data_IF_198435465073
#
_entry.id   IF_198435465073
#
_cell.length_a   1.000
_cell.length_b   1.000
_cell.length_c   1.000
_cell.angle_alpha   90.00
_cell.angle_beta   90.00
_cell.angle_gamma   90.00
#
_symmetry.space_group_name_H-M   'P 1'
#
loop_
_entity.id
_entity.type
_entity.pdbx_description
1 polymer ?
#
# COMPACT_ATOMS: atom_id res chain seq x y z
N UNK A 1 -41.01 -29.36 -25.48
CA UNK A 1 -41.22 -29.73 -23.81
C UNK A 1 -40.00 -30.32 -23.56
N UNK A 2 -39.86 -28.81 -22.85
CA UNK A 2 -38.27 -29.41 -21.87
C UNK A 2 -38.80 -30.61 -21.08
N UNK A 3 -37.55 -31.60 -21.22
CA UNK A 3 -37.42 -32.68 -20.07
C UNK A 3 -37.67 -32.20 -18.68
N UNK A 4 -38.34 -33.17 -17.65
CA UNK A 4 -38.15 -32.37 -16.34
C UNK A 4 -36.53 -32.56 -16.01
N UNK A 5 -35.95 -32.99 -15.75
CA UNK A 5 -34.06 -32.57 -15.80
C UNK A 5 -34.01 -31.21 -16.29
N UNK A 6 -34.13 -30.84 -17.48
CA UNK A 6 -33.67 -29.46 -17.60
C UNK A 6 -34.57 -28.30 -17.52
N UNK A 7 -35.41 -28.83 -16.68
CA UNK A 7 -35.91 -27.08 -16.58
C UNK A 7 -35.36 -27.51 -14.92
N UNK A 8 -34.91 -28.12 -14.15
CA UNK A 8 -34.50 -28.64 -12.48
C UNK A 8 -33.43 -27.91 -12.95
N UNK A 9 -32.32 -28.74 -14.05
CA UNK A 9 -31.22 -28.10 -14.48
C UNK A 9 -31.03 -25.93 -13.93
N UNK A 10 -32.01 -25.64 -15.05
CA UNK A 10 -32.19 -24.26 -15.83
C UNK A 10 -32.54 -23.46 -13.92
N UNK A 11 -33.04 -24.06 -13.20
CA UNK A 11 -34.13 -23.73 -12.03
C UNK A 11 -32.46 -23.28 -11.24
N UNK A 12 -32.13 -24.61 -11.43
CA UNK A 12 -30.78 -24.32 -10.29
C UNK A 12 -29.40 -23.24 -10.95
N UNK A 13 -29.28 -23.23 -12.14
CA UNK A 13 -28.98 -21.97 -12.72
C UNK A 13 -29.18 -20.64 -11.65
N UNK A 14 -30.38 -20.28 -12.54
CA UNK A 14 -31.65 -18.94 -11.85
C UNK A 14 -31.27 -18.44 -10.38
N UNK A 15 -31.04 -20.00 -9.78
CA UNK A 15 -30.60 -19.98 -8.21
C UNK A 15 -29.39 -19.54 -7.81
N UNK A 16 -28.45 -19.95 -8.71
CA UNK A 16 -26.92 -19.75 -8.26
C UNK A 16 -26.40 -17.95 -8.50
N UNK A 17 -26.97 -17.70 -9.90
CA UNK A 17 -27.03 -16.38 -9.93
C UNK A 17 -27.74 -15.44 -9.56
N UNK A 18 -28.32 -15.98 -8.89
CA UNK A 18 -29.26 -14.83 -7.78
C UNK A 18 -28.85 -14.69 -6.33
N UNK A 19 -28.49 -15.98 -5.90
CA UNK A 19 -27.42 -15.94 -4.65
C UNK A 19 -25.95 -15.48 -4.83
N UNK A 20 -25.13 -15.37 -6.44
CA UNK A 20 -24.21 -14.67 -6.45
C UNK A 20 -24.61 -12.98 -6.57
N UNK A 21 -25.06 -12.34 -7.09
CA UNK A 21 -26.00 -10.98 -7.13
C UNK A 21 -26.17 -10.64 -6.02
N UNK A 22 -26.69 -11.70 -4.51
CA UNK A 22 -27.08 -11.40 -3.40
C UNK A 22 -25.81 -10.76 -2.59
N UNK A 23 -24.88 -11.92 -3.07
CA UNK A 23 -23.06 -11.60 -2.19
C UNK A 23 -22.45 -10.63 -2.54
N UNK A 24 -22.56 -10.56 -4.30
CA UNK A 24 -21.78 -9.24 -4.54
C UNK A 24 -22.71 -7.71 -4.29
N UNK A 25 -23.94 -8.10 -3.95
CA UNK A 25 -24.97 -6.80 -3.21
C UNK A 25 -24.56 -6.29 -1.77
N UNK A 26 -23.83 -7.54 -1.08
CA UNK A 26 -23.95 -7.57 0.41
C UNK A 26 -22.13 -7.09 0.03
N UNK A 27 -21.68 -7.44 -0.60
CA UNK A 27 -20.04 -6.79 -0.49
C UNK A 27 -19.95 -5.69 -0.52
N UNK A 28 -20.78 -4.72 -2.01
CA UNK A 28 -21.61 -3.72 -2.63
C UNK A 28 -21.45 -2.70 -1.15
N UNK A 29 -21.88 -3.25 -0.51
CA UNK A 29 -23.08 -2.61 0.27
C UNK A 29 -21.83 -2.69 1.79
N UNK A 30 -21.09 -3.43 1.50
CA UNK A 30 -20.21 -3.56 2.91
C UNK A 30 -18.61 -2.89 2.64
N UNK A 31 -18.81 -2.53 1.17
CA UNK A 31 -17.77 -1.79 0.73
C UNK A 31 -18.31 -0.54 1.17
N UNK A 32 -17.80 0.03 2.63
CA UNK A 32 -17.95 1.39 2.59
C UNK A 32 -17.51 1.99 1.68
N UNK A 33 -17.40 2.90 0.50
CA UNK A 33 -16.81 3.98 -0.41
C UNK A 33 -16.19 4.68 0.83
N UNK A 34 -14.51 5.36 0.29
CA UNK A 34 -13.97 5.45 1.19
C UNK A 34 -14.32 7.21 1.56
N UNK A 35 -14.98 7.22 3.01
CA UNK A 35 -15.24 8.89 3.51
C UNK A 35 -14.37 9.59 2.57
N UNK A 36 -15.69 10.86 1.42
CA UNK A 36 -14.93 12.29 0.99
C UNK A 36 -14.22 12.82 1.57
N UNK A 37 -12.93 12.57 0.99
CA UNK A 37 -11.96 12.86 2.49
C UNK A 37 -11.93 14.47 1.78
N UNK A 38 -11.73 14.87 3.79
CA UNK A 38 -11.81 16.72 3.73
C UNK A 38 -11.38 16.92 2.73
N UNK A 39 -11.48 18.03 2.22
CA UNK A 39 -10.60 18.86 1.16
C UNK A 39 -9.65 19.38 1.76
N UNK A 40 -8.62 18.69 1.56
CA UNK A 40 -7.17 18.69 2.13
C UNK A 40 -6.78 20.29 1.56
N UNK A 41 -6.17 21.02 2.30
CA UNK A 41 -6.11 22.64 1.81
C UNK A 41 -4.73 22.45 1.41
N UNK A 42 -4.43 22.93 -0.01
CA UNK A 42 -3.26 22.75 -0.64
C UNK A 42 -2.66 24.17 -0.39
N UNK A 43 -1.38 24.17 0.18
CA UNK A 43 -0.56 25.30 0.41
C UNK A 43 0.18 25.34 -0.91
N UNK A 44 1.00 26.52 -1.15
CA UNK A 44 2.05 27.10 -1.74
C UNK A 44 3.15 27.96 -0.84
N UNK A 45 4.57 27.54 -1.03
CA UNK A 45 5.36 28.06 -0.65
C UNK A 45 5.78 29.91 -1.13
N UNK A 46 5.59 30.36 -0.20
CA UNK A 46 6.01 31.73 -0.74
C UNK A 46 7.40 32.34 -0.66
N UNK A 47 7.67 32.27 0.58
CA UNK A 47 9.62 32.20 1.34
C UNK A 47 9.65 31.05 2.08
N UNK A 48 10.73 31.06 2.00
CA UNK A 48 12.05 29.55 2.94
C UNK A 48 13.54 30.18 3.15
N UNK A 49 13.39 31.59 2.99
CA UNK A 49 14.79 31.94 2.93
C UNK A 49 15.53 32.11 4.80
N UNK A 50 15.03 31.76 5.29
CA UNK A 50 15.11 31.65 7.02
C UNK A 50 15.95 30.41 7.22
N UNK A 51 17.27 30.84 7.58
CA UNK A 51 18.07 30.12 8.92
C UNK A 51 17.51 28.86 9.69
N UNK A 52 18.15 27.91 9.71
CA UNK A 52 17.94 27.10 10.66
C UNK A 52 18.71 27.52 11.93
N UNK A 53 17.90 27.59 13.19
CA UNK A 53 17.52 27.91 14.59
C UNK A 53 17.46 27.07 15.54
N UNK A 54 17.87 27.35 16.37
CA UNK A 54 18.27 26.59 17.58
C UNK A 54 16.92 27.55 18.80
N UNK A 55 15.49 27.07 19.20
CA UNK A 55 15.44 27.78 20.09
C UNK A 55 13.99 27.10 20.90
N UNK A 56 13.31 27.59 21.49
CA UNK A 56 12.06 27.32 22.32
C UNK A 56 11.18 27.62 21.31
N UNK A 57 10.27 26.45 20.43
CA UNK A 57 9.08 26.60 20.19
C UNK A 57 7.75 26.18 20.81
N UNK A 58 6.53 26.92 20.34
CA UNK A 58 5.06 26.14 21.37
C UNK A 58 5.18 24.82 20.94
N UNK A 59 4.69 24.00 22.38
CA UNK A 59 4.77 22.41 22.68
C UNK A 59 6.40 21.81 22.31
N UNK A 60 7.50 22.15 22.75
CA UNK A 60 8.68 22.45 23.29
C UNK A 60 9.13 22.32 24.47
N UNK A 61 9.36 21.03 25.45
CA UNK A 61 9.96 21.30 26.67
C UNK A 61 11.19 21.70 26.53
N UNK A 62 12.34 21.79 25.12
CA UNK A 62 13.60 21.84 25.50
C UNK A 62 13.73 22.84 24.09
N UNK A 63 14.86 23.43 24.27
CA UNK A 63 15.38 24.04 22.56
C UNK A 63 15.34 23.11 21.82
N UNK A 64 14.59 23.44 20.23
CA UNK A 64 14.83 22.16 19.19
C UNK A 64 15.40 22.91 18.36
N UNK A 65 15.59 22.46 17.15
CA UNK A 65 16.12 22.65 15.87
C UNK A 65 14.83 23.13 14.81
N UNK A 66 14.90 24.30 14.61
CA UNK A 66 14.02 24.75 13.60
C UNK A 66 14.37 25.12 12.42
N UNK A 67 13.02 25.12 11.48
CA UNK A 67 13.22 26.58 9.98
C UNK A 67 11.87 26.71 9.95
N UNK A 68 11.63 28.08 9.81
CA UNK A 68 10.63 29.20 9.36
C UNK A 68 10.29 28.93 8.12
N UNK A 69 8.73 28.45 7.44
CA UNK A 69 8.78 28.86 6.32
C UNK A 69 7.58 29.67 6.22
N UNK A 70 7.08 29.95 4.85
CA UNK A 70 5.81 30.77 4.80
C UNK A 70 5.10 30.36 3.50
N UNK A 71 4.14 30.20 3.76
CA UNK A 71 3.06 29.24 2.87
C UNK A 71 1.70 30.41 2.79
N UNK A 72 0.87 30.15 1.64
CA UNK A 72 0.06 30.42 0.78
C UNK A 72 -1.16 29.49 1.15
N UNK A 73 -2.59 29.69 1.19
CA UNK A 73 -3.58 28.37 1.04
C UNK A 73 -3.70 28.87 -0.20
N UNK A 74 -4.08 27.62 -0.96
CA UNK A 74 -4.34 28.24 -2.16
C UNK A 74 -5.88 27.61 -2.90
N UNK A 75 -7.01 28.64 -2.39
CA UNK A 75 -8.19 28.34 -2.19
C UNK A 75 -8.64 28.88 -4.22
N UNK A 76 -9.51 28.17 -4.52
CA UNK A 76 -10.63 28.32 -5.94
C UNK A 76 -11.14 29.84 -6.02
N UNK A 77 -10.27 30.42 -6.38
CA UNK A 77 -11.02 31.75 -6.85
C UNK A 77 -10.36 32.90 -5.68
N UNK A 78 -9.63 32.98 -4.97
CA UNK A 78 -9.54 34.22 -3.72
C UNK A 78 -7.87 33.83 -3.44
N UNK A 79 -7.11 35.09 -3.56
CA UNK A 79 -5.37 35.00 -2.95
C UNK A 79 -5.64 34.23 -1.69
N UNK A 80 -5.37 33.51 -1.13
CA UNK A 80 -5.82 32.47 0.47
C UNK A 80 -4.84 33.90 1.67
N UNK A 81 -5.24 33.40 2.62
CA UNK A 81 -4.53 33.69 4.28
C UNK A 81 -2.47 33.02 3.81
N UNK A 82 -1.75 34.02 4.43
CA UNK A 82 0.04 34.18 4.38
C UNK A 82 -0.44 32.89 5.67
N UNK A 83 0.47 31.86 5.90
CA UNK A 83 0.69 31.64 7.42
C UNK A 83 2.30 30.93 7.59
N UNK A 84 2.73 31.40 8.67
CA UNK A 84 3.95 30.88 8.93
C UNK A 84 4.28 29.69 10.04
N UNK A 85 4.88 28.82 9.06
CA UNK A 85 4.93 27.01 9.57
C UNK A 85 6.31 27.44 10.14
N UNK A 86 6.40 26.60 11.25
CA UNK A 86 7.71 25.97 11.56
C UNK A 86 7.98 24.52 11.63
N UNK A 87 9.06 24.28 10.91
CA UNK A 87 9.23 22.81 10.37
C UNK A 87 10.71 22.58 11.57
N UNK A 88 10.44 21.66 12.57
CA UNK A 88 11.61 21.34 13.88
C UNK A 88 11.99 19.94 13.35
N UNK A 89 13.27 19.83 14.75
CA UNK A 89 13.67 18.73 14.48
C UNK A 89 14.38 18.49 13.31
N UNK A 90 13.64 16.96 12.81
CA UNK A 90 14.44 16.12 11.66
C UNK A 90 13.73 17.19 10.24
N UNK A 91 12.29 17.80 10.82
CA UNK A 91 11.81 18.36 9.45
C UNK A 91 12.64 19.96 9.07
N UNK A 92 13.33 20.27 9.60
CA UNK A 92 14.41 21.28 9.62
C UNK A 92 15.16 21.06 8.11
N UNK A 93 15.11 20.07 7.85
CA UNK A 93 16.44 19.83 6.85
C UNK A 93 15.69 19.43 5.74
N UNK A 94 13.87 19.47 5.64
CA UNK A 94 12.92 19.33 4.58
C UNK A 94 13.36 19.93 3.28
N UNK A 95 13.76 19.47 2.23
CA UNK A 95 14.07 20.49 1.04
C UNK A 95 12.77 21.00 0.87
N UNK A 96 13.10 22.03 0.50
CA UNK A 96 11.27 23.06 0.45
C UNK A 96 11.69 24.19 -0.47
N UNK A 97 11.13 24.84 -1.68
CA UNK A 97 11.44 25.91 -2.47
C UNK A 97 10.57 26.91 -2.71
N UNK A 98 10.56 28.04 -2.93
CA UNK A 98 9.16 28.97 -3.38
C UNK A 98 8.96 28.72 -4.34
N UNK A 99 7.33 28.22 -3.82
CA UNK A 99 6.60 27.62 -5.21
C UNK A 99 6.27 26.31 -5.29
N UNK A 100 6.80 25.85 -4.36
CA UNK A 100 6.35 23.76 -4.09
C UNK A 100 4.93 24.07 -3.67
N UNK A 101 4.43 23.00 -4.12
CA UNK A 101 2.99 22.85 -3.11
C UNK A 101 2.88 22.12 -2.28
N UNK A 102 2.64 22.11 -1.20
CA UNK A 102 2.75 21.52 0.53
C UNK A 102 0.96 21.23 0.46
N UNK A 103 1.11 19.92 1.66
CA UNK A 103 -0.03 19.56 2.30
C UNK A 103 0.50 19.60 3.92
N UNK A 104 -0.35 20.11 4.30
CA UNK A 104 -0.16 20.16 5.79
C UNK A 104 -1.47 19.16 6.64
N UNK A 105 -0.90 18.04 7.49
CA UNK A 105 -1.53 16.68 8.14
C UNK A 105 -1.63 17.09 9.39
N UNK A 106 -2.71 16.87 10.41
CA UNK A 106 -2.24 17.09 11.84
C UNK A 106 -2.65 15.52 12.34
N UNK A 107 -1.62 15.35 13.38
CA UNK A 107 -1.53 13.88 14.00
C UNK A 107 -2.40 13.00 14.31
N UNK A 108 -3.39 13.67 14.01
CA UNK A 108 -4.49 13.09 14.35
C UNK A 108 -5.67 12.14 13.60
N UNK A 109 -4.81 11.78 12.57
CA UNK A 109 -4.87 10.54 11.71
C UNK A 109 -6.26 11.05 10.45
N UNK A 110 -6.99 11.90 10.62
CA UNK A 110 -8.12 11.93 9.93
C UNK A 110 -8.04 12.99 9.05
N UNK A 111 -6.36 13.45 8.63
CA UNK A 111 -6.37 14.20 7.18
C UNK A 111 -6.73 16.14 7.04
N UNK A 112 -7.53 16.17 8.68
CA UNK A 112 -7.57 17.64 9.09
C UNK A 112 -6.42 18.21 8.64
N UNK A 113 -6.40 19.69 8.06
CA UNK A 113 -5.28 20.57 8.24
C UNK A 113 -4.88 21.38 9.59
N UNK A 114 -3.89 21.71 9.37
CA UNK A 114 -3.37 22.22 10.55
C UNK A 114 -3.93 23.56 11.22
N UNK A 115 -5.01 23.15 12.26
CA UNK A 115 -5.92 24.55 12.97
C UNK A 115 -4.89 25.57 13.41
N UNK A 116 -3.72 24.94 14.00
CA UNK A 116 -2.92 25.89 14.74
C UNK A 116 -2.34 27.25 14.27
N UNK A 117 -1.94 28.42 14.71
CA UNK A 117 -1.54 29.03 14.00
C UNK A 117 -0.56 29.58 15.44
N UNK A 118 1.00 29.61 15.07
CA UNK A 118 1.56 29.35 14.10
C UNK A 118 1.57 27.91 14.07
N UNK A 119 1.55 26.88 12.88
CA UNK A 119 1.82 25.70 12.62
C UNK A 119 3.39 24.93 12.82
N UNK A 120 3.11 23.99 14.30
CA UNK A 120 4.50 23.77 14.42
C UNK A 120 4.25 21.97 13.76
N UNK A 121 5.50 21.64 12.74
CA UNK A 121 5.67 20.42 12.55
C UNK A 121 6.78 19.53 13.22
N UNK A 122 6.95 18.64 14.23
CA UNK A 122 7.95 17.94 14.84
C UNK A 122 7.87 16.75 14.55
N UNK A 123 9.02 16.10 15.72
CA UNK A 123 8.80 14.91 15.43
C UNK A 123 7.42 14.00 16.27
N UNK A 124 7.19 15.08 16.80
CA UNK A 124 6.07 14.49 18.11
C UNK A 124 4.76 14.52 17.30
N UNK A 125 4.62 15.78 16.44
CA UNK A 125 2.83 16.04 15.85
C UNK A 125 3.06 16.49 14.77
N UNK A 126 2.15 16.49 13.75
CA UNK A 126 1.60 16.71 12.69
C UNK A 126 3.00 16.31 11.48
N UNK A 127 2.49 16.29 10.27
CA UNK A 127 3.47 15.61 9.06
C UNK A 127 3.01 16.91 7.74
N UNK A 128 4.27 17.15 7.50
CA UNK A 128 4.30 18.04 5.56
C UNK A 128 4.41 17.12 4.52
N UNK A 129 3.44 17.21 3.36
CA UNK A 129 3.55 16.37 2.43
C UNK A 129 4.08 17.27 1.47
N UNK A 130 5.58 17.36 1.03
CA UNK A 130 6.22 17.73 -0.30
C UNK A 130 5.52 17.32 -1.21
N UNK A 131 5.04 18.05 -2.99
CA UNK A 131 4.81 17.66 -4.09
C UNK A 131 3.71 16.58 -3.79
N UNK A 132 2.03 16.98 -3.16
CA UNK A 132 1.56 15.87 -3.24
C UNK A 132 0.91 15.43 -4.36
N UNK A 133 1.60 16.41 -5.48
CA UNK A 133 0.41 15.36 -7.11
C UNK A 133 1.81 14.16 -6.98
N UNK A 134 2.36 14.14 -6.65
CA UNK A 134 3.96 12.74 -6.94
C UNK A 134 3.80 11.86 -6.09
N UNK A 135 2.87 10.82 -6.94
CA UNK A 135 2.42 9.80 -5.97
C UNK A 135 4.12 8.67 -6.09
N UNK A 136 4.94 8.44 -5.37
CA UNK A 136 5.68 7.58 -4.83
C UNK A 136 5.59 5.64 -4.71
N UNK A 137 5.74 5.16 -5.41
CA UNK A 137 5.54 3.82 -4.60
C UNK A 137 6.36 3.29 -3.47
N UNK A 138 5.35 2.68 -2.29
CA UNK A 138 5.80 2.17 -0.99
C UNK A 138 7.41 1.47 -1.21
N UNK A 139 7.46 0.80 -2.32
CA UNK A 139 8.79 -0.14 -2.69
C UNK A 139 10.17 0.89 -3.13
N UNK A 140 9.53 1.47 -3.84
CA UNK A 140 10.54 3.07 -3.42
C UNK A 140 10.97 3.73 -2.74
N UNK A 141 9.81 3.88 -1.86
CA UNK A 141 10.85 4.73 -0.84
C UNK A 141 11.45 3.77 0.33
N UNK A 142 10.90 2.68 0.31
CA UNK A 142 11.76 1.37 1.05
C UNK A 142 12.89 0.90 0.31
N UNK A 143 13.51 0.59 -0.50
CA UNK A 143 14.89 0.97 -1.11
C UNK A 143 15.41 2.46 -0.94
N UNK A 144 14.71 3.48 -0.91
CA UNK A 144 15.39 4.57 -0.85
C UNK A 144 16.36 4.73 0.56
N UNK A 145 15.91 3.84 1.67
CA UNK A 145 16.84 3.86 3.12
C UNK A 145 18.14 3.41 3.15
N UNK A 146 18.47 2.46 2.00
CA UNK A 146 20.22 2.25 1.79
C UNK A 146 20.95 3.08 0.42
N UNK A 147 20.04 3.58 -0.58
CA UNK A 147 20.64 4.49 -1.59
C UNK A 147 19.13 5.09 -2.33
N UNK A 148 19.22 6.44 -1.70
CA UNK A 148 18.14 7.26 -2.26
C UNK A 148 18.17 7.97 -4.40
N UNK A 149 19.60 7.66 -4.61
CA UNK A 149 19.54 7.35 -5.80
C UNK A 149 19.39 6.58 -6.95
N UNK A 150 19.91 5.33 -5.93
CA UNK A 150 19.00 3.57 -6.76
C UNK A 150 17.97 3.96 -6.99
N UNK A 151 17.40 4.07 -6.09
CA UNK A 151 15.49 4.30 -6.23
C UNK A 151 15.43 5.36 -6.66
N UNK A 152 15.34 6.05 -7.10
CA UNK A 152 15.18 7.46 -8.37
C UNK A 152 15.71 6.96 -9.65
N UNK A 153 16.74 6.08 -9.44
CA UNK A 153 16.97 5.56 -11.18
C UNK A 153 16.09 4.36 -11.68
N UNK A 154 15.92 3.63 -10.31
CA UNK A 154 15.51 2.38 -10.73
C UNK A 154 13.75 2.29 -11.19
N UNK A 155 13.08 3.37 -10.75
CA UNK A 155 11.94 3.90 -11.29
C UNK A 155 11.63 4.98 -12.48
N UNK A 156 12.74 5.42 -12.43
CA UNK A 156 13.23 6.31 -13.82
C UNK A 156 13.40 5.36 -15.15
N UNK A 157 14.01 5.01 -14.69
CA UNK A 157 14.25 3.93 -15.76
C UNK A 157 14.03 2.73 -16.34
N UNK A 158 13.22 2.32 -15.93
CA UNK A 158 12.25 1.45 -15.87
C UNK A 158 13.32 0.16 -16.09
N UNK A 159 14.12 0.07 -15.47
CA UNK A 159 15.24 -1.30 -15.40
C UNK A 159 14.56 -2.32 -14.44
N UNK A 160 13.01 -2.79 -14.85
CA UNK A 160 13.08 -3.99 -14.46
C UNK A 160 13.66 -5.16 -14.98
N UNK A 161 14.83 -5.49 -15.16
CA UNK A 161 15.50 -6.87 -15.42
C UNK A 161 14.64 -8.10 -14.15
N UNK A 162 13.74 -8.73 -15.01
CA UNK A 162 12.67 -9.58 -14.58
C UNK A 162 14.42 -10.87 -14.43
N UNK A 163 13.99 -11.07 -12.90
CA UNK A 163 14.73 -11.80 -12.80
C UNK A 163 13.80 -13.38 -12.29
N UNK A 164 14.74 -14.45 -12.30
CA UNK A 164 13.59 -15.48 -12.22
C UNK A 164 13.10 -15.70 -11.03
N UNK A 165 13.56 -15.33 -10.05
CA UNK A 165 13.28 -14.91 -8.26
C UNK A 165 11.97 -13.77 -8.59
N UNK A 166 11.85 -12.43 -9.45
CA UNK A 166 11.12 -12.02 -9.13
C UNK A 166 10.05 -12.53 -10.13
N UNK A 167 10.00 -13.22 -11.41
CA UNK A 167 9.37 -13.95 -12.00
C UNK A 167 8.26 -15.12 -11.13
N UNK A 168 8.76 -15.66 -10.65
CA UNK A 168 8.10 -16.81 -9.26
C UNK A 168 7.49 -15.88 -8.49
N UNK A 169 7.87 -15.17 -7.82
CA UNK A 169 7.05 -14.22 -6.83
C UNK A 169 5.99 -14.14 -7.31
N UNK A 170 6.10 -13.27 -8.37
CA UNK A 170 4.44 -12.73 -9.25
C UNK A 170 4.06 -14.14 -9.47
N UNK A 171 4.42 -15.13 -9.89
CA UNK A 171 3.26 -16.28 -10.10
C UNK A 171 2.62 -16.92 -8.64
N UNK A 172 3.50 -16.54 -7.85
CA UNK A 172 3.26 -17.02 -6.27
C UNK A 172 1.87 -16.16 -5.80
N UNK A 173 2.19 -14.93 -5.71
CA UNK A 173 1.34 -14.41 -5.52
C UNK A 173 0.10 -14.19 -6.25
N UNK A 174 0.29 -14.26 -7.31
CA UNK A 174 -0.93 -14.36 -8.56
C UNK A 174 -1.96 -15.66 -7.82
N UNK A 175 -1.25 -16.98 -7.87
CA UNK A 175 -1.86 -18.04 -7.50
C UNK A 175 -2.39 -17.76 -5.97
N UNK A 176 -1.71 -17.12 -4.87
CA UNK A 176 -2.37 -16.83 -3.50
C UNK A 176 -3.48 -16.17 -3.76
N UNK A 177 -3.55 -15.27 -4.18
CA UNK A 177 -4.49 -14.37 -4.70
C UNK A 177 -6.10 -15.21 -5.24
N UNK A 178 -5.48 -16.09 -6.47
CA UNK A 178 -6.47 -16.95 -7.21
C UNK A 178 -7.37 -17.36 -5.81
N UNK A 179 -6.62 -18.41 -5.62
CA UNK A 179 -7.15 -19.51 -4.13
C UNK A 179 -7.69 -18.99 -2.95
N UNK A 180 -7.14 -17.48 -2.76
CA UNK A 180 -7.97 -16.80 -1.55
C UNK A 180 -9.56 -16.05 -2.42
N UNK A 181 -9.60 -15.98 -3.02
CA UNK A 181 -10.89 -15.58 -4.44
C UNK A 181 -12.04 -16.56 -4.37
N UNK A 182 -11.07 -18.55 -4.81
CA UNK A 182 -12.43 -19.27 -5.03
C UNK A 182 -12.25 -19.85 -3.36
N UNK A 183 -11.52 -19.04 -2.49
CA UNK A 183 -11.57 -20.04 -0.74
C UNK A 183 -11.22 -21.48 -0.85
N UNK A 184 -10.42 -21.83 -1.96
CA UNK A 184 -9.94 -23.12 -2.16
C UNK A 184 -8.49 -23.47 -2.02
N UNK A 185 -7.63 -23.98 -1.50
CA UNK A 185 -6.70 -24.17 -1.23
C UNK A 185 -6.07 -25.60 -1.11
N UNK A 186 -7.21 -26.49 -1.90
CA UNK A 186 -6.36 -28.30 -2.21
C UNK A 186 -5.62 -27.87 -3.10
N UNK A 187 -4.71 -29.49 -3.04
CA UNK A 187 -3.79 -29.50 -3.74
C UNK A 187 -3.99 -29.89 -5.10
N UNK A 188 -5.25 -30.31 -5.83
CA UNK A 188 -5.83 -30.20 -7.15
C UNK A 188 -5.74 -29.02 -7.85
N UNK A 189 -6.08 -27.92 -6.77
CA UNK A 189 -6.75 -26.63 -7.35
C UNK A 189 -5.52 -25.89 -7.43
N UNK A 190 -4.63 -26.15 -6.36
CA UNK A 190 -3.37 -25.11 -6.49
C UNK A 190 -2.57 -25.70 -7.97
N UNK A 191 -2.25 -27.10 -8.19
CA UNK A 191 -1.64 -27.61 -9.02
C UNK A 191 -2.36 -27.39 -10.23
N UNK A 192 -3.37 -27.44 -10.04
CA UNK A 192 -4.20 -27.42 -11.72
C UNK A 192 -4.11 -25.72 -12.27
N UNK A 193 -4.12 -24.32 -10.93
CA UNK A 193 -3.93 -23.49 -11.35
C UNK A 193 -2.81 -22.62 -11.61
N UNK A 194 -1.43 -23.84 -10.90
CA UNK A 194 -0.30 -23.29 -11.46
C UNK A 194 0.20 -23.40 -12.65
N UNK A 195 0.14 -24.57 -13.37
CA UNK A 195 0.05 -25.34 -14.25
C UNK A 195 -0.58 -24.11 -15.50
N UNK A 196 -2.07 -23.55 -15.44
CA UNK A 196 -2.70 -22.12 -16.13
C UNK A 196 -1.76 -20.98 -16.48
N UNK A 197 -1.10 -20.81 -15.09
CA UNK A 197 -0.38 -19.47 -14.63
C UNK A 197 1.24 -19.81 -15.35
N UNK A 198 1.72 -21.06 -15.05
CA UNK A 198 2.74 -21.14 -15.92
C UNK A 198 2.94 -21.42 -17.92
N UNK A 199 1.99 -21.79 -17.88
CA UNK A 199 1.80 -22.09 -19.26
C UNK A 199 1.57 -20.83 -19.94
N UNK A 200 1.17 -19.27 -19.36
CA UNK A 200 0.89 -18.08 -19.77
C UNK A 200 2.02 -17.60 -20.04
N UNK A 201 3.00 -17.67 -19.11
CA UNK A 201 4.46 -17.04 -18.97
C UNK A 201 5.20 -17.41 -19.61
N UNK A 202 5.00 -18.19 -20.63
CA UNK A 202 6.47 -19.01 -21.38
C UNK A 202 7.39 -18.05 -21.84
N UNK A 203 6.81 -16.37 -22.46
CA UNK A 203 7.90 -15.85 -23.06
C UNK A 203 8.78 -15.25 -21.75
N UNK A 204 8.27 -15.12 -20.28
CA UNK A 204 8.81 -14.47 -19.37
C UNK A 204 9.92 -15.55 -19.09
N UNK A 205 9.26 -16.93 -19.28
CA UNK A 205 10.46 -17.85 -18.47
C UNK A 205 11.87 -18.09 -19.12
N UNK A 206 11.14 -17.70 -20.98
CA UNK A 206 12.40 -17.61 -22.01
C UNK A 206 13.71 -16.71 -21.55
N UNK A 207 12.73 -15.54 -21.42
CA UNK A 207 13.44 -14.44 -20.82
C UNK A 207 14.84 -14.26 -19.94
N UNK A 208 13.92 -15.31 -18.94
CA UNK A 208 14.90 -15.54 -17.34
C UNK A 208 16.25 -16.81 -17.36
N UNK A 209 15.63 -17.52 -19.24
CA UNK A 209 16.54 -18.82 -19.58
C UNK A 209 16.07 -20.14 -18.39
N UNK A 210 14.55 -19.89 -17.95
CA UNK A 210 14.34 -20.76 -17.08
C UNK A 210 13.78 -21.68 -17.88
N UNK A 211 13.27 -23.73 -17.55
CA UNK A 211 12.17 -24.25 -18.21
C UNK A 211 11.15 -24.22 -16.89
N UNK A 212 10.03 -24.57 -17.51
CA UNK A 212 8.54 -25.29 -16.83
C UNK A 212 8.90 -26.00 -15.82
N UNK A 213 9.88 -27.05 -16.14
CA UNK A 213 10.22 -28.18 -15.21
C UNK A 213 10.93 -27.27 -14.09
N UNK A 214 11.59 -26.26 -13.78
CA UNK A 214 12.16 -25.82 -12.84
C UNK A 214 11.42 -25.04 -11.94
N UNK A 215 10.31 -24.28 -12.28
CA UNK A 215 9.26 -23.92 -11.86
C UNK A 215 8.07 -24.48 -11.29
N UNK A 216 8.05 -25.81 -11.84
CA UNK A 216 7.14 -26.55 -11.04
C UNK A 216 7.96 -27.71 -9.68
N UNK A 217 9.49 -27.40 -9.68
CA UNK A 217 9.80 -28.10 -8.60
C UNK A 217 10.11 -26.89 -7.57
N UNK A 218 10.04 -25.34 -8.06
CA UNK A 218 10.13 -24.94 -6.96
C UNK A 218 8.46 -24.29 -6.11
N UNK A 219 7.58 -24.60 -7.36
CA UNK A 219 6.09 -24.48 -6.33
C UNK A 219 6.29 -26.02 -5.78
N UNK A 220 6.30 -27.02 -5.91
CA UNK A 220 5.67 -28.42 -5.13
C UNK A 220 6.89 -28.16 -4.11
N UNK A 221 7.88 -27.14 -3.56
CA UNK A 221 8.69 -26.69 -2.72
C UNK A 221 7.58 -26.00 -1.72
N UNK A 222 7.07 -24.94 -2.01
CA UNK A 222 6.03 -23.90 -1.50
C UNK A 222 4.39 -24.90 -1.46
N UNK A 223 4.04 -25.45 -2.26
CA UNK A 223 2.50 -26.22 -2.37
C UNK A 223 2.28 -26.30 -0.49
N UNK A 224 3.12 -27.45 0.31
CA UNK A 224 2.68 -27.25 1.28
C UNK A 224 2.30 -26.41 2.29
N UNK A 225 2.91 -25.74 2.34
CA UNK A 225 3.18 -23.69 3.10
C UNK A 225 1.89 -23.39 2.63
N UNK A 226 1.12 -23.35 1.70
CA UNK A 226 -0.30 -22.50 0.86
C UNK A 226 -0.95 -23.41 1.80
N UNK A 227 -0.93 -24.80 2.12
CA UNK A 227 -1.67 -25.18 2.23
C UNK A 227 -2.38 -25.22 3.80
N UNK A 228 -1.10 -25.39 4.33
CA UNK A 228 -1.07 -25.21 5.90
C UNK A 228 -1.05 -23.81 6.50
N UNK A 229 -0.92 -22.63 5.49
CA UNK A 229 -1.46 -21.37 5.86
C UNK A 229 -3.02 -21.20 5.64
N UNK A 230 -3.56 -22.05 4.83
CA UNK A 230 -5.06 -21.81 4.73
C UNK A 230 -5.66 -22.82 5.79
N UNK A 231 -5.22 -23.68 6.56
CA UNK A 231 -5.75 -24.26 7.31
C UNK A 231 -5.49 -23.50 8.88
N UNK A 232 -4.52 -22.85 9.00
CA UNK A 232 -4.01 -22.11 10.35
C UNK A 232 -4.93 -21.06 10.61
N UNK A 233 -4.72 -20.24 9.55
CA UNK A 233 -5.56 -18.96 9.43
C UNK A 233 -7.06 -18.68 8.60
N UNK A 234 -7.73 -19.38 7.85
CA UNK A 234 -8.70 -19.16 6.99
C UNK A 234 -9.64 -20.48 7.88
N UNK A 235 -9.03 -21.41 8.30
CA UNK A 235 -9.93 -22.24 8.98
C UNK A 235 -11.14 -22.03 10.20
N UNK A 236 -12.55 -21.96 10.19
CA UNK A 236 -12.83 -21.72 11.16
C UNK A 236 -12.89 -22.10 12.80
N UNK A 237 -12.29 -20.85 13.72
CA UNK A 237 -11.74 -21.38 15.03
C UNK A 237 -12.41 -22.36 15.63
N UNK A 238 -12.44 -23.63 15.47
CA UNK A 238 -12.74 -24.16 16.93
C UNK A 238 -12.47 -23.83 17.87
N UNK A 239 -14.04 -23.41 18.99
CA UNK A 239 -13.62 -22.59 19.82
C UNK A 239 -12.54 -22.65 20.98
N UNK A 240 -11.82 -23.40 21.06
CA UNK A 240 -10.82 -23.95 21.72
C UNK A 240 -9.90 -23.92 21.44
N UNK A 241 -9.16 -23.38 20.29
CA UNK A 241 -7.71 -23.19 20.12
C UNK A 241 -6.93 -21.38 20.06
N UNK A 242 -6.39 -21.11 20.97
CA UNK A 242 -5.54 -19.86 21.24
C UNK A 242 -5.11 -18.80 19.72
N UNK A 243 -5.27 -18.15 18.84
CA UNK A 243 -4.75 -17.99 18.14
C UNK A 243 -3.59 -17.94 17.94
N UNK A 244 -3.12 -18.53 16.52
CA UNK A 244 -1.35 -19.11 16.02
C UNK A 244 -1.02 -17.61 16.28
N UNK A 245 0.23 -17.29 17.59
CA UNK A 245 1.09 -16.74 17.83
C UNK A 245 1.83 -16.30 16.10
N UNK A 246 1.35 -15.45 15.64
CA UNK A 246 2.55 -15.13 14.86
C UNK A 246 3.40 -14.10 15.42
N UNK A 247 4.95 -14.93 15.26
CA UNK A 247 6.34 -13.88 16.35
C UNK A 247 6.72 -13.69 14.69
N UNK A 248 7.12 -11.93 14.79
CA UNK A 248 7.66 -11.32 13.87
C UNK A 248 9.03 -12.14 14.13
N UNK A 249 9.75 -12.38 13.35
CA UNK A 249 11.53 -12.49 13.51
C UNK A 249 12.31 -11.28 14.16
N UNK A 250 12.38 -11.13 15.39
CA UNK A 250 13.29 -9.80 15.81
C UNK A 250 14.51 -9.57 14.99
N UNK A 251 14.96 -8.86 14.09
CA UNK A 251 16.17 -8.61 13.58
C UNK A 251 17.62 -8.44 14.46
N UNK A 252 18.01 -9.41 14.96
CA UNK A 252 19.40 -9.15 15.89
C UNK A 252 20.14 -10.59 16.78
N UNK A 253 20.01 -12.00 16.25
CA UNK A 253 20.77 -13.08 16.53
C UNK A 253 21.17 -13.26 15.63
N UNK A 254 22.70 -12.93 15.57
CA UNK A 254 23.66 -13.88 15.38
C UNK A 254 24.55 -12.69 16.56
#
# INVERSE_FOLDING_TARGET
PMSPDAADALAALEQSERLLDRERSAVLANMQLPKPMPTRALYRVVSCDWPEEVGALPGADQPVRFRRIRVREQTAGMDGVERDVFLADEWASTPVSVGQSLVLLESGGDGLPVSDEPAVISNAANFVVVHPEVLVRATSVGQSFSCQRRAVLQESASLESSSSVALYGSLLHQLFQDAMQAGNFSVEYLTSRFNELIGAQGESLLGVGKRVEHAQHEFESVLPFLVQWHRTFCQPASRSSPAPKVSFFSPGEE
#
